data_IF_571549857532
#
_entry.id   IF_571549857532
#
_cell.length_a   1.000
_cell.length_b   1.000
_cell.length_c   1.000
_cell.angle_alpha   90.00
_cell.angle_beta   90.00
_cell.angle_gamma   90.00
#
_symmetry.space_group_name_H-M   'P 1'
#
loop_
_entity.id
_entity.type
_entity.pdbx_description
1 polymer ?
#
# COMPACT_ATOMS: atom_id res chain seq x y z
N UNK A 1 10.84 5.74 6.58
CA UNK A 1 9.70 5.62 5.86
C UNK A 1 7.98 5.01 6.62
N UNK A 2 8.34 5.98 7.79
CA UNK A 2 6.77 5.33 8.86
C UNK A 2 5.62 6.60 8.04
N UNK A 3 5.96 7.30 6.81
CA UNK A 3 4.48 7.91 6.72
C UNK A 3 4.56 8.35 4.94
N UNK A 4 5.19 7.57 4.18
CA UNK A 4 5.40 7.70 3.09
C UNK A 4 4.24 8.42 2.48
N UNK A 5 4.63 9.30 1.45
CA UNK A 5 3.49 10.03 0.45
C UNK A 5 2.81 9.15 -0.41
N UNK A 6 2.21 7.97 0.04
CA UNK A 6 1.03 7.28 -0.74
C UNK A 6 0.51 7.68 -2.14
N UNK A 7 0.35 9.45 -2.17
CA UNK A 7 -0.43 9.85 -3.25
C UNK A 7 0.39 10.47 -4.29
N UNK A 8 2.17 10.75 -3.90
CA UNK A 8 2.85 11.23 -4.82
C UNK A 8 3.85 10.07 -5.38
N UNK A 9 3.61 8.62 -4.43
CA UNK A 9 4.14 7.65 -4.81
C UNK A 9 3.40 6.65 -6.11
N UNK A 10 1.52 6.54 -5.80
CA UNK A 10 0.72 6.62 -6.90
C UNK A 10 0.72 6.90 -8.46
N UNK A 11 1.31 8.44 -8.28
CA UNK A 11 1.15 9.48 -10.02
C UNK A 11 2.62 8.77 -10.19
N UNK A 12 3.61 8.02 -9.82
CA UNK A 12 4.66 7.85 -10.04
C UNK A 12 4.91 6.05 -10.64
N UNK A 13 3.86 5.12 -10.00
CA UNK A 13 3.83 4.28 -10.32
C UNK A 13 2.95 3.80 -11.22
N UNK A 14 3.40 2.43 -12.34
CA UNK A 14 2.74 2.25 -13.17
C UNK A 14 1.26 1.61 -13.17
N UNK A 15 1.63 0.66 -12.01
CA UNK A 15 0.49 0.22 -11.08
C UNK A 15 0.39 0.14 -9.41
N UNK A 16 -0.69 0.36 -9.24
CA UNK A 16 -0.35 0.82 -7.66
C UNK A 16 -1.03 -0.21 -6.70
N UNK A 17 -0.06 -1.19 -6.82
CA UNK A 17 0.28 -2.08 -5.56
C UNK A 17 1.59 -2.32 -5.27
N UNK A 18 1.25 -2.90 -3.52
CA UNK A 18 1.87 -2.86 -2.59
C UNK A 18 2.11 -4.19 -2.38
N UNK A 19 3.29 -4.53 -1.56
CA UNK A 19 3.77 -6.28 -1.06
C UNK A 19 4.30 -5.89 0.43
N UNK A 20 3.40 -5.50 1.44
CA UNK A 20 4.25 -5.48 2.38
C UNK A 20 4.71 -6.73 3.46
N UNK A 21 5.80 -7.21 3.76
CA UNK A 21 6.28 -8.65 4.39
C UNK A 21 5.98 -7.82 5.61
N UNK A 22 6.39 -7.00 6.42
CA UNK A 22 5.97 -6.17 7.74
C UNK A 22 4.85 -5.63 8.27
N UNK A 23 3.67 -5.37 7.34
CA UNK A 23 2.28 -5.20 7.84
C UNK A 23 2.14 -4.25 8.47
N UNK A 24 3.33 -2.46 7.90
CA UNK A 24 3.54 -1.88 8.31
C UNK A 24 2.44 -0.19 8.03
N UNK A 25 1.87 -0.67 7.06
CA UNK A 25 0.82 0.36 6.55
C UNK A 25 -0.54 -0.18 6.98
N UNK A 26 -1.57 1.10 6.85
CA UNK A 26 -3.09 0.93 7.20
C UNK A 26 -3.46 0.24 5.77
N UNK A 27 -4.55 -0.57 5.56
CA UNK A 27 -5.09 -1.23 4.69
C UNK A 27 -6.24 -0.54 4.03
N UNK A 28 -6.54 -0.17 4.98
CA UNK A 28 -7.97 0.69 4.68
C UNK A 28 -7.62 2.01 4.14
N UNK A 29 -6.49 2.60 4.57
CA UNK A 29 -6.53 3.78 4.26
C UNK A 29 -5.62 3.79 2.72
N UNK A 30 -4.77 2.81 2.37
CA UNK A 30 -4.25 2.30 1.09
C UNK A 30 -5.12 2.15 0.20
N UNK A 31 -6.46 1.30 0.35
CA UNK A 31 -7.31 0.38 -0.65
C UNK A 31 -8.21 1.99 -0.74
N UNK A 32 -8.85 3.29 0.42
CA UNK A 32 -9.34 4.19 -0.41
C UNK A 32 -8.62 4.93 -0.96
N UNK A 33 -6.95 5.29 -1.30
CA UNK A 33 -6.27 5.62 -2.43
C UNK A 33 -5.93 4.90 -3.45
N UNK A 34 -6.82 3.27 -3.87
CA UNK A 34 -6.82 3.20 -4.71
C UNK A 34 -5.35 1.84 -5.05
N UNK A 35 -4.78 1.26 -4.07
CA UNK A 35 -3.44 0.66 -4.21
C UNK A 35 -4.11 -0.65 -3.65
N UNK A 36 -3.81 -1.73 -4.59
CA UNK A 36 -4.00 -3.23 -4.36
C UNK A 36 -3.02 -3.88 -2.97
N UNK A 37 -3.26 -4.07 -1.89
CA UNK A 37 -2.46 -3.99 -1.02
C UNK A 37 -2.17 -5.40 -0.12
N UNK A 38 -0.85 -6.09 -0.44
CA UNK A 38 -0.63 -7.49 -0.45
C UNK A 38 0.03 -7.74 1.36
N UNK A 39 -0.24 -8.23 2.13
CA UNK A 39 0.12 -8.47 3.50
C UNK A 39 0.51 -9.66 3.71
N UNK A 40 1.95 -10.14 4.50
CA UNK A 40 2.29 -11.81 5.13
C UNK A 40 1.05 -11.71 5.80
N UNK A 41 1.04 -12.82 5.96
CA UNK A 41 0.15 -14.09 7.25
C UNK A 41 -1.67 -13.09 7.19
N UNK A 42 -2.15 -12.58 6.43
CA UNK A 42 -3.27 -11.42 6.46
C UNK A 42 -3.93 -12.33 4.92
N UNK A 43 -5.34 -12.56 5.14
CA UNK A 43 -6.11 -13.09 4.24
C UNK A 43 -6.24 -12.65 3.20
N UNK A 44 -6.00 -12.07 1.78
CA UNK A 44 -6.28 -11.53 0.58
C UNK A 44 -7.55 -11.62 0.77
#
# INVERSE_FOLDING_TARGET
FRSPDFEEISKRLNNSIIFDGRNQYNKDNLEKIGFEYHQIGVKS
#
